data_IF_951981921327
#
_entry.id   IF_951981921327
#
_cell.length_a   1.000
_cell.length_b   1.000
_cell.length_c   1.000
_cell.angle_alpha   90.00
_cell.angle_beta   90.00
_cell.angle_gamma   90.00
#
_symmetry.space_group_name_H-M   'P 1'
#
loop_
_entity.id
_entity.type
_entity.pdbx_description
1 polymer ?
#
# COMPACT_ATOMS: atom_id res chain seq x y z
N UNK A 1 -13.36 -0.83 -18.24
CA UNK A 1 -12.92 -2.85 -18.24
C UNK A 1 -13.43 -3.23 -17.16
N UNK A 2 -14.57 -4.08 -17.38
CA UNK A 2 -15.65 -4.23 -16.12
C UNK A 2 -14.68 -5.58 -15.39
N UNK A 3 -14.70 -5.57 -13.98
CA UNK A 3 -13.89 -6.27 -13.33
C UNK A 3 -14.85 -7.56 -12.68
N UNK A 4 -14.46 -8.44 -12.85
CA UNK A 4 -15.49 -9.21 -12.80
C UNK A 4 -15.12 -10.47 -11.83
N UNK A 5 -15.55 -11.25 -10.96
CA UNK A 5 -15.31 -12.52 -10.56
C UNK A 5 -14.50 -12.74 -9.37
N UNK A 6 -15.09 -11.54 -8.29
CA UNK A 6 -13.70 -11.69 -7.07
C UNK A 6 -14.39 -11.28 -5.79
N UNK A 7 -16.15 -11.42 -5.93
CA UNK A 7 -16.85 -11.23 -4.71
C UNK A 7 -16.33 -11.62 -3.45
N UNK A 8 -15.82 -12.88 -3.43
CA UNK A 8 -15.09 -13.85 -1.85
C UNK A 8 -14.23 -13.10 -1.10
N UNK A 9 -13.04 -12.44 -2.13
CA UNK A 9 -11.83 -12.13 -1.77
C UNK A 9 -11.71 -10.76 -1.31
N UNK A 10 -12.68 -9.53 -2.00
CA UNK A 10 -13.50 -8.34 -1.80
C UNK A 10 -13.81 -8.72 -0.39
N UNK A 11 -14.80 -9.51 0.18
CA UNK A 11 -15.17 -9.90 1.18
C UNK A 11 -14.20 -9.93 2.32
N UNK A 12 -13.69 -10.89 2.29
CA UNK A 12 -12.05 -11.70 2.58
C UNK A 12 -11.58 -9.83 3.52
N UNK A 13 -11.31 -9.15 2.31
CA UNK A 13 -10.48 -8.02 2.72
C UNK A 13 -11.27 -7.08 3.60
N UNK A 14 -12.44 -7.00 3.01
CA UNK A 14 -13.05 -5.76 3.74
C UNK A 14 -13.73 -6.45 5.68
N UNK A 15 -13.37 -7.76 5.73
CA UNK A 15 -14.03 -8.62 7.27
C UNK A 15 -12.21 -8.48 7.82
N UNK A 16 -11.36 -8.02 6.92
CA UNK A 16 -9.79 -7.98 7.85
C UNK A 16 -9.64 -6.43 8.21
N UNK A 17 -10.62 -5.84 7.06
CA UNK A 17 -10.31 -3.99 7.67
C UNK A 17 -11.60 -3.40 8.72
N UNK A 18 -12.37 -4.11 9.32
CA UNK A 18 -13.27 -4.19 10.28
C UNK A 18 -13.12 -4.42 11.33
N UNK A 19 -11.96 -5.60 11.36
CA UNK A 19 -11.63 -5.61 13.13
C UNK A 19 -10.00 -4.67 13.19
N UNK A 20 -10.38 -4.92 14.39
CA UNK A 20 -8.64 -3.76 15.20
C UNK A 20 -7.73 -4.21 14.54
N UNK A 21 -6.47 -3.36 13.79
CA UNK A 21 -5.51 -3.90 13.44
C UNK A 21 -3.99 -4.30 13.92
N UNK A 22 -3.72 -5.58 14.09
CA UNK A 22 -2.96 -6.24 14.95
C UNK A 22 -1.98 -7.10 13.89
N UNK A 23 -2.14 -7.25 12.58
CA UNK A 23 -1.66 -8.02 11.68
C UNK A 23 -0.82 -7.10 10.73
N UNK A 24 -0.06 -7.62 10.20
CA UNK A 24 0.26 -7.63 8.55
C UNK A 24 -0.60 -8.54 7.90
N UNK A 25 -1.39 -7.93 6.64
CA UNK A 25 -2.27 -8.89 5.58
C UNK A 25 -1.74 -9.22 4.69
N UNK A 26 -0.56 -9.88 4.22
CA UNK A 26 -0.55 -10.33 2.95
C UNK A 26 -1.17 -11.30 1.71
N UNK A 27 -0.97 -10.26 0.91
CA UNK A 27 -2.03 -10.99 -0.31
C UNK A 27 -1.04 -11.47 -1.44
N UNK A 28 -1.28 -12.65 -1.83
CA UNK A 28 0.14 -13.25 -2.62
C UNK A 28 -0.67 -14.25 -3.48
N UNK A 29 0.03 -15.00 -4.53
CA UNK A 29 -0.47 -15.62 -5.77
C UNK A 29 0.55 -15.42 -6.90
N UNK A 30 0.25 -16.01 -7.98
CA UNK A 30 0.83 -16.07 -9.25
C UNK A 30 0.68 -15.10 -9.99
N UNK A 31 2.14 -14.62 -10.62
CA UNK A 31 2.12 -12.97 -11.34
C UNK A 31 0.95 -12.86 -12.20
N UNK A 32 0.57 -12.06 -12.91
CA UNK A 32 -0.87 -11.47 -13.49
C UNK A 32 -1.89 -11.90 -13.05
N UNK A 33 -2.35 -12.49 -11.56
CA UNK A 33 -3.09 -13.39 -10.91
C UNK A 33 -4.31 -12.00 -10.82
N UNK A 34 -4.06 -11.04 -10.97
CA UNK A 34 -5.33 -9.57 -11.21
C UNK A 34 -4.58 -8.76 -9.32
N UNK A 35 -4.02 -9.54 -8.46
CA UNK A 35 -3.68 -8.87 -7.43
C UNK A 35 -3.84 -7.77 -7.23
N UNK A 36 -3.15 -6.85 -7.61
CA UNK A 36 -3.11 -5.27 -8.35
C UNK A 36 -4.20 -4.70 -8.53
N UNK A 37 -5.24 -5.19 -9.63
CA UNK A 37 -6.53 -4.88 -9.90
C UNK A 37 -7.28 -4.76 -8.96
N UNK A 38 -7.23 -6.17 -7.96
CA UNK A 38 -8.51 -6.61 -7.10
C UNK A 38 -7.80 -5.19 -6.25
N UNK A 39 -7.14 -4.99 -5.59
CA UNK A 39 -6.73 -3.47 -4.58
C UNK A 39 -7.26 -2.25 -4.76
N UNK A 40 -6.63 -2.56 -6.11
CA UNK A 40 -6.89 -1.45 -6.79
C UNK A 40 -9.02 -0.74 -7.01
N UNK A 41 -9.20 -1.99 -7.55
CA UNK A 41 -10.86 -2.29 -7.67
C UNK A 41 -11.51 -1.91 -5.94
N UNK A 42 -10.88 -2.76 -4.92
CA UNK A 42 -11.62 -2.06 -3.73
C UNK A 42 -11.19 -0.98 -3.07
N UNK A 43 -10.19 -0.08 -3.17
CA UNK A 43 -9.41 0.80 -3.08
C UNK A 43 -11.05 2.13 -3.30
N UNK A 44 -11.18 1.93 -4.50
CA UNK A 44 -12.14 2.67 -5.33
C UNK A 44 -13.81 2.49 -4.42
N UNK A 45 -13.86 1.92 -3.86
CA UNK A 45 -15.14 1.21 -3.07
C UNK A 45 -15.17 1.29 -0.99
N UNK A 46 -14.18 1.71 -0.94
CA UNK A 46 -13.65 1.80 -0.03
C UNK A 46 -14.55 3.85 0.93
N UNK A 47 -14.99 3.21 1.67
CA UNK A 47 -15.86 5.01 2.37
C UNK A 47 -14.64 5.69 2.62
N UNK A 48 -15.27 7.60 1.93
CA UNK A 48 -14.18 8.26 2.26
C UNK A 48 -13.52 8.30 3.37
N UNK A 49 -13.94 7.86 4.65
CA UNK A 49 -12.84 8.08 5.84
C UNK A 49 -11.95 7.32 5.59
N UNK A 50 -12.03 6.54 5.02
CA UNK A 50 -10.33 5.63 4.75
C UNK A 50 -9.49 6.76 4.39
N UNK A 51 -8.07 6.80 4.55
CA UNK A 51 -7.34 7.16 4.11
C UNK A 51 -6.10 6.43 3.96
N UNK A 52 -6.08 6.25 2.54
CA UNK A 52 -4.94 5.27 2.05
C UNK A 52 -4.25 5.75 1.25
N UNK A 53 -2.52 5.30 1.85
CA UNK A 53 -1.33 4.91 1.41
C UNK A 53 -0.90 3.97 0.59
N UNK A 54 -0.88 4.26 -0.58
CA UNK A 54 -0.69 3.48 -1.58
C UNK A 54 0.74 3.63 -2.38
N UNK A 55 1.85 2.01 -2.32
CA UNK A 55 3.24 2.17 -2.71
C UNK A 55 3.28 1.41 -3.50
N UNK A 56 3.22 1.89 -4.84
CA UNK A 56 4.10 0.85 -6.08
C UNK A 56 5.51 0.49 -5.23
N UNK A 57 5.89 -0.81 -5.25
CA UNK A 57 7.14 -0.68 -5.09
C UNK A 57 7.74 -1.63 -6.68
N UNK A 58 6.99 -2.16 -7.79
CA UNK A 58 7.12 -2.78 -9.00
C UNK A 58 8.21 -1.70 -9.69
N UNK A 59 9.19 -1.85 -10.12
CA UNK A 59 10.06 -0.89 -10.75
C UNK A 59 11.03 -0.17 -9.67
N UNK A 60 10.78 -0.16 -8.65
CA UNK A 60 11.36 0.74 -7.50
C UNK A 60 12.51 -0.59 -6.89
N UNK A 61 13.97 -0.17 -7.19
CA UNK A 61 14.93 -0.41 -6.34
C UNK A 61 14.97 -0.20 -5.13
N UNK A 62 14.97 -0.72 -3.70
CA UNK A 62 14.86 -0.64 -2.73
C UNK A 62 16.20 -1.29 -1.92
N UNK A 63 17.27 -1.13 -1.58
CA UNK A 63 18.26 -1.64 -1.65
C UNK A 63 19.15 -1.84 -0.01
N UNK A 64 18.08 -0.62 0.54
CA UNK A 64 18.73 0.00 1.93
C UNK A 64 17.63 0.68 2.38
N UNK A 65 17.14 0.82 3.53
CA UNK A 65 16.42 1.37 4.32
C UNK A 65 15.95 2.71 3.89
N UNK A 66 16.89 3.83 3.66
CA UNK A 66 16.89 4.96 3.23
C UNK A 66 16.08 5.11 1.62
N UNK A 67 16.56 3.98 0.90
CA UNK A 67 15.79 3.67 -0.34
C UNK A 67 14.18 3.13 -0.01
N UNK A 68 13.70 2.88 0.96
CA UNK A 68 12.41 2.05 1.21
C UNK A 68 11.96 3.51 1.97
N UNK A 69 12.27 4.06 2.78
CA UNK A 69 11.60 5.54 2.97
C UNK A 69 11.31 6.69 2.32
N UNK A 70 12.26 6.76 1.34
CA UNK A 70 12.27 6.97 0.17
C UNK A 70 11.16 6.81 -0.77
N UNK A 71 10.64 5.48 -0.77
CA UNK A 71 9.76 5.07 -1.35
C UNK A 71 8.36 5.58 -1.19
N UNK A 72 8.60 5.28 0.27
CA UNK A 72 7.41 5.09 1.14
C UNK A 72 6.56 6.81 0.93
N UNK A 73 7.48 7.52 0.97
CA UNK A 73 6.98 9.17 1.69
C UNK A 73 7.20 9.99 0.39
N UNK A 74 7.37 9.34 -1.26
CA UNK A 74 7.17 9.87 -2.25
C UNK A 74 7.59 11.48 -2.34
N UNK A 75 8.86 11.52 -1.37
CA UNK A 75 9.52 13.20 -1.47
C UNK A 75 10.08 13.86 -2.59
N UNK A 76 8.51 14.51 -3.18
CA UNK A 76 8.60 14.86 -4.09
C UNK A 76 9.08 16.90 -3.72
N UNK A 77 9.08 16.70 -2.48
CA UNK A 77 9.50 18.24 -1.88
C UNK A 77 10.53 18.12 -1.08
N UNK A 78 11.66 19.32 -1.62
CA UNK A 78 13.28 19.28 -1.21
C UNK A 78 14.41 18.25 -0.29
N UNK A 79 15.16 18.29 -1.13
CA UNK A 79 15.97 17.19 0.36
C UNK A 79 16.45 17.75 1.24
N UNK A 80 15.79 19.14 2.41
CA UNK A 80 15.94 19.64 3.06
C UNK A 80 14.96 18.97 4.17
N UNK A 81 13.46 18.78 3.90
CA UNK A 81 12.37 17.61 4.37
C UNK A 81 13.21 16.20 4.84
N UNK A 82 13.54 15.97 4.06
CA UNK A 82 13.71 14.19 3.94
C UNK A 82 15.03 14.07 4.94
N UNK A 83 15.63 15.06 5.14
CA UNK A 83 16.89 14.88 6.41
C UNK A 83 16.35 15.16 7.84
N UNK A 84 15.18 15.86 8.02
CA UNK A 84 14.62 15.65 9.13
C UNK A 84 13.69 14.96 9.10
N UNK A 85 13.63 14.43 8.20
CA UNK A 85 12.50 13.15 9.02
C UNK A 85 13.31 12.08 9.41
N UNK A 86 14.39 11.62 8.68
CA UNK A 86 15.14 10.99 8.69
C UNK A 86 15.59 10.84 10.56
N UNK A 87 16.08 12.21 10.99
CA UNK A 87 16.66 12.78 12.34
C UNK A 87 15.68 12.36 13.15
N UNK A 88 14.42 12.79 13.31
CA UNK A 88 13.07 12.50 14.14
C UNK A 88 13.07 10.89 13.90
N UNK A 89 13.33 9.84 13.12
CA UNK A 89 13.17 8.85 13.46
C UNK A 89 13.63 7.53 13.81
N UNK A 90 15.58 8.27 13.36
CA UNK A 90 16.47 7.71 13.62
C UNK A 90 16.61 7.52 16.05
N UNK A 91 16.27 8.65 16.41
CA UNK A 91 15.94 8.92 17.72
C UNK A 91 15.52 7.58 18.28
#
# INVERSE_FOLDING_TARGET
MEFHDREKEIKEIRDILDVEPSLITFIYGPINSGKTALIDNLIKQLPEEYVIFYINLRGKFVSNYDDFVRALFKLDREKKEYKEILKTISE
#
